data_IF_156498675988
#
_entry.id   IF_156498675988
#
_cell.length_a   1.000
_cell.length_b   1.000
_cell.length_c   1.000
_cell.angle_alpha   90.00
_cell.angle_beta   90.00
_cell.angle_gamma   90.00
#
_symmetry.space_group_name_H-M   'P 1'
#
loop_
_entity.id
_entity.type
_entity.pdbx_description
1 polymer ?
#
# COMPACT_ATOMS: atom_id res chain seq x y z
N UNK A 1 -10.69 -16.95 17.86
CA UNK A 1 -9.27 -16.36 18.56
C UNK A 1 -8.41 -16.25 17.50
N UNK A 2 -8.68 -15.65 16.51
CA UNK A 2 -7.84 -15.29 15.14
C UNK A 2 -6.77 -13.82 15.24
N UNK A 3 -7.30 -13.02 16.51
CA UNK A 3 -7.03 -11.74 16.12
C UNK A 3 -5.69 -11.06 16.82
N UNK A 4 -4.96 -11.66 17.49
CA UNK A 4 -4.01 -10.54 17.99
C UNK A 4 -2.42 -10.99 17.11
N UNK A 5 -2.82 -11.55 15.80
CA UNK A 5 -1.65 -11.07 14.88
C UNK A 5 -2.00 -9.89 13.81
N UNK A 6 -3.76 -10.05 13.70
CA UNK A 6 -4.08 -8.73 12.90
C UNK A 6 -4.42 -7.34 13.59
N UNK A 7 -4.68 -7.99 15.14
CA UNK A 7 -4.16 -6.84 15.94
C UNK A 7 -3.02 -6.17 15.74
N UNK A 8 -1.76 -6.20 15.64
CA UNK A 8 -0.56 -5.91 15.75
C UNK A 8 0.01 -5.20 14.74
N UNK A 9 -0.61 -5.52 13.30
CA UNK A 9 -0.61 -5.37 11.94
C UNK A 9 -1.34 -3.66 11.69
N UNK A 10 -0.91 -2.93 12.09
CA UNK A 10 -1.85 -1.53 12.49
C UNK A 10 -1.39 -0.54 11.86
N UNK A 11 -1.11 0.34 10.65
CA UNK A 11 -0.49 1.33 10.86
C UNK A 11 -0.03 1.99 9.62
N UNK A 12 0.80 2.35 9.47
CA UNK A 12 1.68 3.21 7.98
C UNK A 12 2.75 2.02 8.09
N UNK A 13 3.58 2.73 6.76
CA UNK A 13 4.85 1.95 6.19
C UNK A 13 4.88 2.34 4.83
N UNK A 14 6.50 2.90 4.90
CA UNK A 14 6.64 3.28 3.37
C UNK A 14 7.58 1.79 2.71
N UNK A 15 7.36 1.79 1.41
CA UNK A 15 8.10 0.90 0.61
C UNK A 15 7.87 1.71 -0.66
N UNK A 16 9.34 0.99 -1.12
CA UNK A 16 10.12 1.44 -2.58
C UNK A 16 9.38 0.68 -3.84
N UNK A 17 8.72 1.56 -4.38
CA UNK A 17 8.08 1.62 -6.05
C UNK A 17 9.36 1.79 -6.96
N UNK A 18 9.96 0.47 -7.78
CA UNK A 18 10.50 0.37 -8.97
C UNK A 18 9.98 0.95 -10.06
N UNK A 19 11.12 1.43 -10.69
CA UNK A 19 9.80 2.04 -12.36
C UNK A 19 9.49 0.98 -13.17
N UNK A 20 9.09 1.08 -13.81
CA UNK A 20 7.58 0.53 -14.97
C UNK A 20 6.93 -0.52 -14.21
N UNK A 21 6.65 -0.60 -12.63
CA UNK A 21 5.66 -1.12 -11.99
C UNK A 21 4.34 -0.37 -11.87
N UNK A 22 3.60 -1.14 -12.07
CA UNK A 22 2.25 -0.53 -11.50
C UNK A 22 2.31 -0.60 -10.15
N UNK A 23 1.41 0.99 -9.05
CA UNK A 23 1.46 0.71 -8.05
C UNK A 23 0.36 -0.28 -7.28
N UNK A 24 -0.09 -0.59 -8.38
CA UNK A 24 -1.33 -2.04 -7.55
C UNK A 24 -0.82 -2.78 -7.85
N UNK A 25 0.09 -3.45 -8.38
CA UNK A 25 0.87 -4.68 -8.31
C UNK A 25 1.58 -5.02 -7.01
N UNK A 26 2.56 -3.94 -6.59
CA UNK A 26 3.01 -3.30 -5.77
C UNK A 26 2.28 -3.71 -4.21
N UNK A 27 0.99 -3.17 -4.29
CA UNK A 27 0.21 -3.26 -3.02
C UNK A 27 -0.51 -4.99 -3.22
N UNK A 28 -1.20 -5.19 -4.18
CA UNK A 28 -0.97 -6.58 -4.12
C UNK A 28 0.08 -7.53 -3.76
N UNK A 29 1.45 -7.46 -4.23
CA UNK A 29 2.53 -7.93 -3.51
C UNK A 29 2.46 -8.08 -2.35
N UNK A 30 2.72 -6.86 -1.81
CA UNK A 30 2.85 -6.73 -0.47
C UNK A 30 1.61 -7.25 0.19
N UNK A 31 0.34 -7.39 -0.21
CA UNK A 31 -0.51 -7.96 0.63
C UNK A 31 -0.42 -9.40 0.72
N UNK A 32 -0.18 -9.74 -0.76
CA UNK A 32 -0.02 -11.62 -0.42
C UNK A 32 1.40 -11.79 0.01
N UNK A 33 2.51 -10.80 0.32
CA UNK A 33 3.81 -11.29 1.59
C UNK A 33 3.16 -11.30 3.12
N UNK A 34 2.47 -10.40 3.32
CA UNK A 34 1.73 -10.15 4.33
C UNK A 34 0.96 -11.42 5.26
N UNK A 35 0.03 -11.82 3.84
CA UNK A 35 -0.72 -13.07 4.16
C UNK A 35 -0.06 -14.23 4.53
N UNK A 36 0.81 -14.44 3.77
CA UNK A 36 1.68 -15.37 3.49
C UNK A 36 2.67 -15.48 4.59
N UNK A 37 2.89 -14.48 5.13
CA UNK A 37 3.89 -14.37 6.58
C UNK A 37 2.69 -14.92 7.99
N UNK A 38 1.89 -14.06 8.05
CA UNK A 38 0.38 -14.32 8.91
C UNK A 38 0.01 -15.94 9.01
N UNK A 39 -0.19 -16.16 7.78
CA UNK A 39 -0.67 -17.71 7.92
C UNK A 39 0.72 -18.61 7.99
N UNK A 40 2.41 -18.03 7.97
CA UNK A 40 3.08 -18.93 8.35
C UNK A 40 3.43 -19.14 9.77
N UNK A 41 2.58 -18.36 10.89
CA UNK A 41 3.03 -18.81 11.90
C UNK A 41 2.33 -20.20 12.74
N UNK A 42 2.56 -21.16 13.53
CA UNK A 42 1.75 -22.17 14.00
C UNK A 42 0.47 -22.17 14.84
N UNK A 43 -0.77 -22.79 14.12
CA UNK A 43 -1.84 -22.81 14.50
C UNK A 43 -1.47 -23.07 16.43
N UNK A 44 -2.56 -22.75 16.80
CA UNK A 44 -2.73 -23.01 18.16
C UNK A 44 -3.23 -24.35 18.20
N UNK A 45 -2.93 -25.44 19.32
CA UNK A 45 -3.26 -26.59 19.13
C UNK A 45 -4.72 -26.93 19.44
N UNK A 46 -5.60 -27.97 18.70
CA UNK A 46 -7.04 -28.34 18.54
C UNK A 46 -7.69 -28.50 19.95
N UNK A 47 -8.63 -27.88 19.78
CA UNK A 47 -9.83 -28.06 21.15
C UNK A 47 -10.14 -29.36 21.44
N UNK A 48 -9.43 -30.27 22.55
CA UNK A 48 -10.12 -31.15 22.28
C UNK A 48 -11.94 -31.82 22.44
N UNK A 49 -12.03 -33.41 21.72
CA UNK A 49 -13.67 -33.13 22.33
C UNK A 49 -13.95 -34.14 22.65
N UNK A 50 -14.57 -34.79 23.74
CA UNK A 50 -15.23 -36.02 23.94
C UNK A 50 -15.88 -36.09 22.79
N UNK A 51 -16.00 -38.14 22.32
CA UNK A 51 -16.50 -38.69 21.66
C UNK A 51 -17.06 -39.97 21.98
N UNK A 52 -18.47 -40.09 22.07
CA UNK A 52 -18.61 -41.82 22.73
C UNK A 52 -18.71 -42.84 21.04
N UNK A 53 -16.89 -43.54 21.33
CA UNK A 53 -16.88 -44.72 20.29
C UNK A 53 -17.72 -46.13 20.57
N UNK A 54 -17.91 -46.24 20.05
CA UNK A 54 -17.90 -48.14 20.02
C UNK A 54 -17.10 -48.95 19.75
N UNK A 55 -16.96 -49.35 20.95
CA UNK A 55 -15.90 -50.65 21.10
C UNK A 55 -16.74 -52.01 21.50
N UNK A 56 -15.87 -52.80 20.53
CA UNK A 56 -16.32 -54.22 20.84
C UNK A 56 -16.19 -54.88 22.06
N UNK A 57 -16.98 -55.44 22.89
CA UNK A 57 -16.99 -56.10 24.11
C UNK A 57 -15.90 -57.25 23.80
N UNK A 58 -14.68 -57.19 24.55
CA UNK A 58 -13.97 -58.60 25.06
C UNK A 58 -14.54 -59.69 25.71
N UNK A 59 -14.91 -60.57 25.40
CA UNK A 59 -15.64 -62.13 25.66
C UNK A 59 -17.06 -62.32 25.48
N UNK A 60 -18.56 -61.96 24.96
CA UNK A 60 -19.79 -62.39 24.65
C UNK A 60 -20.72 -62.46 23.31
N UNK A 61 -20.81 -63.62 23.05
CA UNK A 61 -21.54 -63.76 20.93
C UNK A 61 -22.18 -63.24 20.90
N UNK A 62 -22.87 -61.90 22.01
CA UNK A 62 -23.91 -60.97 20.97
C UNK A 62 -23.39 -59.91 21.12
N UNK A 63 -23.52 -59.00 19.57
CA UNK A 63 -22.96 -57.98 19.71
C UNK A 63 -23.25 -56.70 20.64
N UNK A 64 -22.93 -56.63 21.70
CA UNK A 64 -23.42 -55.71 22.72
C UNK A 64 -22.03 -54.87 22.89
N UNK A 65 -23.16 -53.21 21.93
CA UNK A 65 -22.00 -52.25 21.40
C UNK A 65 -21.69 -51.36 22.58
N UNK A 66 -20.49 -51.23 23.76
CA UNK A 66 -20.16 -50.38 24.58
C UNK A 66 -20.06 -49.20 24.35
N UNK A 67 -20.72 -48.04 24.20
CA UNK A 67 -20.08 -46.35 24.13
C UNK A 67 -18.87 -45.80 25.61
N UNK A 68 -17.90 -45.94 24.51
CA UNK A 68 -16.68 -45.89 25.54
C UNK A 68 -16.14 -44.13 25.02
N UNK A 69 -16.43 -42.89 26.16
CA UNK A 69 -16.06 -41.96 26.19
C UNK A 69 -14.82 -41.81 25.96
N UNK A 70 -13.88 -41.36 24.89
CA UNK A 70 -12.47 -41.02 24.45
C UNK A 70 -12.50 -39.49 23.86
N UNK A 71 -11.82 -38.76 24.35
CA UNK A 71 -11.12 -37.07 23.84
C UNK A 71 -10.48 -37.92 22.53
N UNK A 72 -11.05 -36.78 21.54
CA UNK A 72 -10.16 -36.87 20.15
C UNK A 72 -10.35 -35.48 19.98
N UNK A 73 -9.37 -34.98 19.16
CA UNK A 73 -8.91 -33.42 18.98
C UNK A 73 -9.67 -32.92 17.60
N UNK A 74 -10.60 -32.39 18.08
CA UNK A 74 -11.50 -31.50 17.03
C UNK A 74 -11.06 -30.94 15.60
N UNK A 75 -10.85 -31.51 14.84
CA UNK A 75 -10.61 -31.02 13.65
C UNK A 75 -11.00 -29.71 12.84
N UNK A 76 -12.03 -29.20 13.61
CA UNK A 76 -12.72 -27.96 13.20
C UNK A 76 -12.01 -26.57 12.94
N UNK A 77 -11.05 -26.86 13.35
CA UNK A 77 -10.37 -25.27 13.34
C UNK A 77 -9.09 -25.87 12.82
N UNK A 78 -8.95 -27.26 12.14
CA UNK A 78 -7.44 -27.72 11.44
C UNK A 78 -7.22 -26.81 10.16
N UNK A 79 -6.13 -26.66 9.64
CA UNK A 79 -5.92 -25.55 8.06
C UNK A 79 -6.65 -26.54 7.28
N UNK A 80 -6.36 -27.72 6.84
CA UNK A 80 -6.82 -28.71 5.83
C UNK A 80 -8.18 -28.45 5.88
N UNK A 81 -8.82 -27.96 6.81
CA UNK A 81 -10.43 -28.23 6.57
C UNK A 81 -10.98 -27.05 6.68
N UNK A 82 -10.50 -25.94 7.62
CA UNK A 82 -10.66 -24.60 7.11
C UNK A 82 -9.90 -23.60 5.93
N UNK A 83 -9.11 -24.15 5.55
CA UNK A 83 -7.76 -23.73 4.82
C UNK A 83 -7.08 -22.40 5.79
N UNK A 84 -6.78 -21.46 5.01
CA UNK A 84 -5.80 -20.31 6.02
C UNK A 84 -6.30 -19.57 6.64
N UNK A 85 -6.21 -19.01 7.88
CA UNK A 85 -6.54 -18.07 8.51
C UNK A 85 -6.57 -16.68 8.75
N UNK A 86 -6.08 -16.17 7.52
CA UNK A 86 -5.71 -15.09 6.96
C UNK A 86 -5.85 -14.92 5.12
N UNK A 87 -7.32 -14.28 4.71
CA UNK A 87 -7.48 -14.42 3.18
C UNK A 87 -7.03 -13.01 2.68
N UNK A 88 -7.66 -11.79 3.19
CA UNK A 88 -7.84 -11.16 2.56
C UNK A 88 -7.00 -9.86 4.12
N UNK A 89 -5.94 -8.81 3.32
CA UNK A 89 -6.00 -7.27 4.25
C UNK A 89 -6.73 -6.44 3.77
N UNK A 90 -7.44 -5.64 4.20
CA UNK A 90 -7.80 -4.21 4.08
C UNK A 90 -6.14 -3.28 4.37
N UNK A 91 -5.51 -2.76 2.97
CA UNK A 91 -4.39 -2.36 2.50
C UNK A 91 -4.99 -0.93 2.27
N UNK A 92 -4.44 0.59 2.34
CA UNK A 92 -4.58 1.66 1.86
C UNK A 92 -3.32 1.48 0.88
N UNK A 93 -3.55 2.37 -0.04
CA UNK A 93 -2.54 3.38 -0.63
C UNK A 93 -2.84 5.35 -0.37
N UNK A 94 -1.90 5.67 -0.18
CA UNK A 94 -1.56 7.37 -0.19
C UNK A 94 -1.37 7.57 -1.71
N UNK A 95 -0.32 8.26 -1.75
CA UNK A 95 -0.05 9.22 -3.16
C UNK A 95 0.38 7.98 -3.99
N UNK A 96 -0.35 7.88 -5.00
CA UNK A 96 0.28 7.06 -6.49
C UNK A 96 0.77 7.17 -7.05
N UNK A 97 2.02 6.64 -7.09
CA UNK A 97 3.16 6.94 -8.15
C UNK A 97 2.85 6.27 -9.54
N UNK A 98 2.62 6.61 -10.93
CA UNK A 98 3.10 6.91 -12.15
C UNK A 98 3.77 5.57 -12.18
N UNK A 99 3.32 4.84 -13.67
CA UNK A 99 4.16 3.55 -13.74
C UNK A 99 5.91 3.75 -13.63
N UNK A 100 5.82 4.45 -14.38
CA UNK A 100 7.27 5.35 -15.16
C UNK A 100 8.26 5.68 -13.89
N UNK A 101 7.50 6.61 -12.54
CA UNK A 101 7.69 6.78 -11.50
C UNK A 101 8.27 5.83 -10.62
N UNK A 102 9.52 6.21 -9.90
CA UNK A 102 9.83 5.56 -8.93
C UNK A 102 9.96 6.17 -7.21
N UNK A 103 10.12 5.50 -6.47
CA UNK A 103 10.46 6.15 -5.27
C UNK A 103 9.24 5.66 -3.75
N UNK A 104 9.22 6.00 -2.71
CA UNK A 104 8.48 6.07 -1.56
C UNK A 104 7.10 5.83 -2.58
N UNK A 105 6.20 4.61 -1.90
CA UNK A 105 4.81 4.65 -1.74
C UNK A 105 4.62 4.61 -0.13
N UNK A 106 4.02 4.89 0.12
CA UNK A 106 3.26 4.85 1.67
C UNK A 106 2.25 3.90 1.48
N UNK A 107 1.71 2.94 2.41
CA UNK A 107 0.99 2.05 2.24
C UNK A 107 0.21 2.25 3.57
N UNK A 108 -0.70 1.80 3.96
CA UNK A 108 -1.68 1.65 5.42
C UNK A 108 -2.05 0.41 5.39
N UNK A 109 -2.00 -0.33 6.48
CA UNK A 109 -2.99 -1.75 7.36
C UNK A 109 -3.51 -1.34 7.96
N UNK A 110 -5.11 -2.05 7.78
CA UNK A 110 -6.00 -1.85 8.91
C UNK A 110 -6.37 -1.10 9.37
N UNK A 111 -6.64 -0.60 10.60
CA UNK A 111 -7.16 0.31 11.13
C UNK A 111 -6.12 2.08 10.74
N UNK A 112 -4.90 1.68 10.20
CA UNK A 112 -3.82 2.69 9.92
C UNK A 112 -4.42 3.53 8.75
N UNK A 113 -5.48 3.03 8.16
CA UNK A 113 -5.64 3.81 7.04
C UNK A 113 -6.47 5.35 7.08
N UNK A 114 -7.24 5.21 8.50
CA UNK A 114 -7.49 6.55 8.74
C UNK A 114 -6.40 7.75 8.67
N UNK A 115 -5.31 7.11 9.07
CA UNK A 115 -3.89 8.17 8.85
C UNK A 115 -3.49 8.31 7.61
N UNK A 116 -3.85 7.84 6.61
CA UNK A 116 -3.67 8.29 5.04
C UNK A 116 -4.57 9.41 4.80
N UNK A 117 -5.66 9.48 5.47
CA UNK A 117 -6.67 10.43 4.90
C UNK A 117 -6.11 12.14 5.94
N UNK A 118 -5.62 11.70 6.96
CA UNK A 118 -4.80 12.72 8.17
C UNK A 118 -3.25 13.25 7.35
N UNK A 119 -2.63 11.91 6.42
CA UNK A 119 -1.81 12.25 5.66
C UNK A 119 -2.07 13.53 4.40
N UNK A 120 -3.34 13.00 3.91
CA UNK A 120 -3.54 14.04 2.65
C UNK A 120 -4.23 15.28 3.39
N UNK A 121 -4.71 15.65 4.37
CA UNK A 121 -5.51 16.63 5.11
C UNK A 121 -4.04 17.74 5.64
N UNK A 122 -3.10 16.66 6.07
CA UNK A 122 -2.04 17.66 6.31
C UNK A 122 -1.00 18.12 5.11
N UNK A 123 -1.26 18.33 3.90
CA UNK A 123 -0.54 18.73 2.74
C UNK A 123 0.80 18.73 3.22
N UNK A 124 1.16 17.33 2.92
CA UNK A 124 2.75 16.98 3.16
C UNK A 124 3.34 17.38 1.76
N UNK A 125 4.54 18.04 2.36
CA UNK A 125 5.72 18.39 0.89
C UNK A 125 6.07 17.27 0.13
N UNK A 126 6.29 16.86 -1.43
CA UNK A 126 6.67 15.98 -1.81
C UNK A 126 7.69 16.60 -2.53
N UNK A 127 8.81 15.63 -2.41
CA UNK A 127 10.18 15.92 -3.26
C UNK A 127 10.17 14.96 -4.60
N UNK A 128 10.04 15.04 -5.38
CA UNK A 128 10.87 14.84 -6.80
C UNK A 128 12.14 15.19 -7.38
N UNK A 129 12.86 14.14 -7.81
CA UNK A 129 13.98 14.11 -8.90
C UNK A 129 13.53 13.90 -10.40
N UNK A 130 13.07 15.17 -11.05
CA UNK A 130 12.69 14.57 -12.51
C UNK A 130 14.05 14.96 -13.48
N UNK A 131 13.92 14.10 -14.39
CA UNK A 131 14.92 14.50 -15.57
C UNK A 131 14.38 14.10 -17.06
N UNK A 132 14.25 15.03 -17.66
CA UNK A 132 13.51 15.47 -18.84
C UNK A 132 14.62 15.38 -20.43
N UNK A 133 14.21 15.46 -21.86
CA UNK A 133 14.54 15.38 -22.71
C UNK A 133 14.28 16.98 -23.11
N UNK A 134 14.86 17.73 -23.60
CA UNK A 134 14.70 18.88 -24.54
C UNK A 134 14.08 18.49 -25.96
N UNK A 135 13.28 19.67 -26.53
CA UNK A 135 13.09 18.90 -27.73
C UNK A 135 12.53 17.89 -28.88
N UNK A 136 11.64 17.19 -27.54
CA UNK A 136 10.97 16.21 -27.55
C UNK A 136 9.55 16.03 -27.17
N UNK A 137 8.85 15.77 -27.48
CA UNK A 137 7.06 15.92 -27.32
C UNK A 137 6.91 14.96 -27.34
N UNK A 138 6.21 13.93 -26.45
CA UNK A 138 5.12 12.27 -26.76
C UNK A 138 3.98 12.94 -26.42
N UNK A 139 3.41 11.85 -26.53
CA UNK A 139 1.71 12.10 -26.27
C UNK A 139 0.81 11.69 -25.03
N UNK A 140 2.05 10.70 -24.25
CA UNK A 140 1.79 10.50 -22.97
C UNK A 140 2.54 10.80 -21.99
N UNK A 141 3.61 12.04 -22.49
CA UNK A 141 4.54 12.86 -21.77
C UNK A 141 5.51 11.70 -20.98
N UNK A 142 5.49 10.57 -21.65
CA UNK A 142 6.55 9.89 -20.87
C UNK A 142 8.02 9.41 -22.23
N UNK A 143 8.86 9.26 -22.09
CA UNK A 143 9.94 8.99 -22.55
C UNK A 143 9.49 7.71 -23.59
N UNK A 144 9.12 6.63 -23.52
CA UNK A 144 8.60 5.52 -24.03
C UNK A 144 7.61 5.80 -24.96
N UNK A 145 7.14 7.40 -24.74
CA UNK A 145 5.70 7.80 -25.42
C UNK A 145 5.80 7.70 -27.23
N UNK A 146 4.56 8.01 -27.67
CA UNK A 146 4.73 8.15 -29.60
C UNK A 146 5.18 9.56 -29.16
N UNK A 147 6.12 9.78 -30.44
CA UNK A 147 6.81 10.85 -30.91
C UNK A 147 5.31 12.00 -31.35
N UNK A 148 5.52 13.09 -30.98
CA UNK A 148 4.29 13.84 -31.34
C UNK A 148 5.10 15.32 -32.17
N UNK A 149 6.35 15.77 -31.57
CA UNK A 149 7.01 16.31 -32.27
C UNK A 149 8.14 16.06 -31.96
N UNK A 150 9.31 17.15 -32.32
CA UNK A 150 10.33 17.35 -32.36
C UNK A 150 10.92 18.20 -32.91
N UNK A 151 11.41 19.43 -31.95
CA UNK A 151 12.10 20.52 -31.97
C UNK A 151 13.51 21.03 -31.84
N UNK A 152 14.42 21.82 -32.65
CA UNK A 152 15.78 21.94 -31.87
C UNK A 152 15.68 22.73 -30.73
N UNK A 153 16.77 22.73 -30.13
CA UNK A 153 17.18 23.52 -28.41
C UNK A 153 18.11 23.77 -27.91
N UNK A 154 19.04 24.42 -29.05
CA UNK A 154 20.31 24.73 -29.19
C UNK A 154 19.76 25.97 -27.99
N UNK A 155 18.75 26.73 -29.00
CA UNK A 155 18.58 28.02 -28.15
C UNK A 155 18.41 27.83 -26.92
N UNK A 156 18.40 26.75 -26.13
CA UNK A 156 17.73 26.53 -24.58
C UNK A 156 19.26 26.63 -23.99
N UNK A 157 19.57 28.02 -22.89
CA UNK A 157 20.58 27.99 -21.89
C UNK A 157 20.24 27.58 -20.54
N UNK A 158 21.71 27.46 -19.63
CA UNK A 158 21.21 27.12 -18.28
C UNK A 158 20.46 28.34 -17.82
N UNK A 159 20.99 29.41 -17.67
CA UNK A 159 20.34 31.01 -17.15
C UNK A 159 19.11 30.75 -17.65
N UNK A 160 18.25 30.41 -18.78
CA UNK A 160 16.84 30.69 -19.58
C UNK A 160 16.04 29.68 -18.69
N UNK A 161 16.37 28.51 -18.40
CA UNK A 161 16.45 27.32 -17.52
C UNK A 161 15.97 27.53 -16.42
N UNK A 162 16.86 28.35 -15.71
CA UNK A 162 16.84 28.56 -14.29
C UNK A 162 15.71 29.89 -13.84
N UNK A 163 15.74 30.65 -14.73
CA UNK A 163 15.03 31.97 -14.64
C UNK A 163 13.37 30.97 -14.46
N UNK A 164 13.00 30.62 -15.16
CA UNK A 164 11.64 29.33 -15.78
C UNK A 164 11.58 28.95 -14.05
N UNK A 165 12.31 27.99 -13.50
CA UNK A 165 12.57 27.26 -12.35
C UNK A 165 12.69 27.85 -11.19
N UNK A 166 13.02 29.46 -11.37
CA UNK A 166 12.70 30.38 -10.17
C UNK A 166 11.52 30.78 -10.07
N UNK A 167 10.71 30.71 -11.50
CA UNK A 167 9.32 31.23 -11.50
C UNK A 167 8.36 30.13 -10.85
N UNK A 168 8.48 28.92 -11.16
CA UNK A 168 8.16 28.01 -10.80
C UNK A 168 8.19 27.80 -9.42
N UNK A 169 9.08 27.70 -8.76
CA UNK A 169 9.33 28.09 -7.28
C UNK A 169 9.18 28.97 -6.41
N UNK A 170 8.70 30.16 -6.97
CA UNK A 170 8.09 31.44 -6.22
C UNK A 170 6.43 30.79 -6.37
N UNK A 171 6.17 30.36 -7.70
CA UNK A 171 4.80 29.77 -7.41
C UNK A 171 4.49 29.10 -6.64
N UNK A 172 5.00 27.72 -6.48
CA UNK A 172 4.85 26.93 -5.04
C UNK A 172 4.99 27.51 -4.00
N UNK A 173 6.27 28.42 -3.42
CA UNK A 173 6.16 28.76 -2.12
C UNK A 173 4.92 29.40 -2.13
N UNK A 174 4.17 30.48 -2.58
CA UNK A 174 2.86 31.28 -3.00
C UNK A 174 1.96 30.49 -2.21
N UNK A 175 1.87 29.27 -3.08
CA UNK A 175 0.97 28.66 -2.81
C UNK A 175 0.86 28.02 -1.29
N UNK A 176 2.32 27.23 -0.97
CA UNK A 176 2.48 26.73 0.37
C UNK A 176 1.98 27.28 1.22
N UNK A 177 2.15 28.78 1.07
CA UNK A 177 1.97 29.38 2.75
C UNK A 177 0.53 30.07 2.46
N UNK A 178 0.11 30.09 1.47
CA UNK A 178 -1.56 30.09 1.20
C UNK A 178 -2.56 28.96 1.86
N UNK A 179 -1.57 27.54 1.63
CA UNK A 179 -2.49 26.52 2.38
C UNK A 179 -2.10 26.68 3.42
N UNK A 180 -1.40 27.03 4.08
CA UNK A 180 -1.01 26.93 5.03
C UNK A 180 -1.75 27.82 6.56
N UNK A 181 -2.34 28.86 5.56
CA UNK A 181 -3.08 30.15 6.06
C UNK A 181 -4.26 29.43 7.00
N UNK A 182 -4.90 28.65 6.37
CA UNK A 182 -6.25 28.29 7.16
C UNK A 182 -6.39 27.70 8.44
N UNK A 183 -5.03 27.09 8.76
CA UNK A 183 -4.74 26.35 10.07
C UNK A 183 -4.43 27.48 10.98
N UNK A 184 -4.43 28.90 10.75
CA UNK A 184 -4.54 30.32 11.51
C UNK A 184 -5.72 30.72 11.68
N UNK A 185 -6.70 30.03 11.05
CA UNK A 185 -8.28 31.29 11.36
C UNK A 185 -9.31 31.13 10.19
N UNK A 186 -10.28 30.81 9.71
CA UNK A 186 -10.90 30.39 9.23
C UNK A 186 -11.99 31.59 8.43
N UNK A 187 -12.77 31.67 7.44
CA UNK A 187 -12.65 31.37 6.23
C UNK A 187 -13.33 32.35 4.88
N UNK A 188 -13.87 32.56 3.82
CA UNK A 188 -14.35 31.35 3.05
C UNK A 188 -14.32 30.96 1.55
N UNK A 189 -14.66 29.35 1.19
CA UNK A 189 -14.66 28.77 -0.15
C UNK A 189 -14.66 29.28 -1.18
N UNK A 190 -13.79 29.01 -2.09
CA UNK A 190 -13.90 28.41 -3.32
C UNK A 190 -13.15 27.05 -4.16
N UNK A 191 -14.32 26.59 -4.88
CA UNK A 191 -13.92 24.80 -5.23
C UNK A 191 -12.42 25.59 -6.20
N UNK A 192 -11.79 24.02 -6.59
CA UNK A 192 -10.64 23.99 -7.62
C UNK A 192 -9.66 23.83 -6.25
N UNK A 193 -8.92 22.90 -5.50
CA UNK A 193 -7.35 22.50 -5.06
C UNK A 193 -6.75 22.21 -5.93
N UNK A 194 -5.95 22.66 -6.46
CA UNK A 194 -4.32 22.11 -7.01
C UNK A 194 -3.62 21.62 -6.46
N UNK A 195 -2.78 20.25 -6.24
CA UNK A 195 -2.00 19.92 -5.78
C UNK A 195 -0.80 20.45 -6.00
N UNK A 196 -0.16 20.38 -5.05
CA UNK A 196 1.36 21.42 -4.69
C UNK A 196 2.21 19.82 -4.55
N UNK A 197 3.18 20.39 -5.84
CA UNK A 197 4.46 19.34 -6.12
C UNK A 197 5.65 20.39 -5.92
N UNK A 198 6.80 20.04 -4.75
CA UNK A 198 8.18 20.64 -4.53
C UNK A 198 8.37 19.88 -6.15
N UNK A 199 9.30 20.57 -6.62
CA UNK A 199 10.26 19.73 -7.80
C UNK A 199 11.51 20.50 -7.69
N UNK A 200 12.93 19.65 -7.42
CA UNK A 200 14.22 19.94 -7.60
C UNK A 200 14.57 18.90 -8.59
N UNK A 201 15.05 19.89 -10.09
CA UNK A 201 15.73 19.11 -10.99
C UNK A 201 17.04 19.30 -10.92
N UNK A 202 17.54 18.39 -10.70
CA UNK A 202 19.26 18.41 -11.05
C UNK A 202 19.27 18.18 -12.02
N UNK A 203 20.39 19.03 -12.89
CA UNK A 203 21.05 18.68 -14.27
C UNK A 203 21.91 17.74 -14.32
N UNK A 204 22.24 16.49 -14.18
CA UNK A 204 23.62 15.75 -14.37
C UNK A 204 23.99 15.84 -15.31
N UNK A 205 25.68 16.71 -15.39
CA UNK A 205 26.08 16.68 -16.45
C UNK A 205 26.33 15.59 -17.41
#
# INVERSE_FOLDING_TARGET
>A
MGSSGLARLQGLFAVYKPPGLKWLHLRETVELQLLKGLNAQQPPAPDQRVRFLLGPVEGSEEKKLTLRATSVPSLTTHRLVRGPAFTNLKIGVGHRLDVQASGVLVLAVGHGRSLLTDMYDAHLTKDYTVRGLLGKATDNFCEDGRLIEKTTYDHVTRERLDRILAVIQGSHQKALVIRMWPSLGSPPSAGLRPVSFVWQMSLGE
#
